data_IF_303063750475
#
_entry.id   IF_303063750475
#
_cell.length_a   1.000
_cell.length_b   1.000
_cell.length_c   1.000
_cell.angle_alpha   90.00
_cell.angle_beta   90.00
_cell.angle_gamma   90.00
#
_symmetry.space_group_name_H-M   'P 1'
#
loop_
_entity.id
_entity.type
_entity.pdbx_description
1 polymer ?
#
# COMPACT_ATOMS: atom_id res chain seq x y z
N UNK A 1 6.82 30.72 -11.90
CA UNK A 1 5.15 30.90 -10.89
C UNK A 1 4.56 29.55 -10.68
N UNK A 2 4.58 29.42 -9.53
CA UNK A 2 3.65 27.83 -9.38
C UNK A 2 2.49 28.32 -9.24
N UNK A 3 1.27 27.78 -9.90
CA UNK A 3 -0.11 27.65 -9.69
C UNK A 3 -0.58 28.06 -11.18
N UNK A 4 -0.06 28.36 -11.88
CA UNK A 4 -0.62 28.53 -13.16
C UNK A 4 -0.55 27.69 -14.06
N UNK A 5 -1.59 27.21 -14.68
CA UNK A 5 -1.46 26.36 -15.75
C UNK A 5 -0.48 26.76 -17.11
N UNK A 6 0.15 25.98 -17.67
CA UNK A 6 0.78 25.94 -19.05
C UNK A 6 0.38 25.48 -20.35
N UNK A 7 0.79 25.56 -21.55
CA UNK A 7 0.51 25.27 -22.81
C UNK A 7 1.51 24.19 -22.86
N UNK A 8 0.84 23.44 -23.16
CA UNK A 8 1.67 21.53 -23.22
C UNK A 8 3.19 21.94 -24.32
N UNK A 9 2.83 22.81 -25.36
CA UNK A 9 3.54 23.05 -26.73
C UNK A 9 4.59 23.81 -26.54
N UNK A 10 4.60 25.08 -26.14
CA UNK A 10 4.97 26.57 -25.85
C UNK A 10 5.79 26.80 -24.46
N UNK A 11 4.97 25.94 -23.48
CA UNK A 11 5.44 26.08 -22.11
C UNK A 11 4.56 27.82 -21.23
N UNK A 12 4.47 28.49 -22.42
CA UNK A 12 3.55 29.65 -22.01
C UNK A 12 2.46 29.51 -21.16
N UNK A 13 2.13 30.92 -20.39
CA UNK A 13 0.87 30.90 -19.36
C UNK A 13 -0.68 30.35 -20.07
N UNK A 14 -1.20 29.67 -20.18
CA UNK A 14 -2.50 29.40 -20.80
C UNK A 14 -3.63 29.27 -19.51
N UNK A 15 -4.85 29.79 -20.12
CA UNK A 15 -6.41 29.77 -19.39
C UNK A 15 -7.02 29.13 -20.22
N UNK A 16 -6.78 28.90 -21.28
CA UNK A 16 -7.25 27.52 -21.88
C UNK A 16 -8.19 26.12 -21.50
N UNK A 17 -9.45 26.17 -21.33
CA UNK A 17 -10.05 25.18 -20.15
C UNK A 17 -9.41 23.32 -21.08
N UNK A 18 -9.54 23.92 -22.31
CA UNK A 18 -8.53 22.50 -23.37
C UNK A 18 -7.45 21.82 -22.64
N UNK A 19 -6.90 23.03 -22.88
CA UNK A 19 -5.46 22.70 -22.56
C UNK A 19 -5.32 22.21 -20.93
N UNK A 20 -5.86 22.88 -20.07
CA UNK A 20 -5.52 22.60 -18.92
C UNK A 20 -6.31 20.72 -18.72
N UNK A 21 -7.43 20.20 -19.14
CA UNK A 21 -7.72 19.27 -19.45
C UNK A 21 -6.87 18.28 -19.57
N UNK A 22 -5.73 18.77 -20.95
CA UNK A 22 -4.99 18.12 -21.46
C UNK A 22 -4.00 17.78 -20.50
N UNK A 23 -3.22 18.85 -19.47
CA UNK A 23 -2.40 18.77 -19.15
C UNK A 23 -2.15 17.83 -17.54
N UNK A 24 -3.65 17.90 -17.09
CA UNK A 24 -4.24 17.27 -15.97
C UNK A 24 -4.08 15.39 -16.29
N UNK A 25 -4.81 15.26 -17.44
CA UNK A 25 -3.99 14.05 -17.77
C UNK A 25 -3.27 13.55 -18.32
N UNK A 26 -1.72 14.45 -19.41
CA UNK A 26 -0.46 13.81 -19.11
C UNK A 26 -0.13 13.89 -18.06
N UNK A 27 -0.14 14.99 -16.91
CA UNK A 27 0.38 14.43 -15.55
C UNK A 27 0.19 13.34 -14.64
N UNK A 28 -0.92 13.19 -14.73
CA UNK A 28 -1.66 11.19 -14.79
C UNK A 28 -0.98 10.65 -15.30
N UNK A 29 -0.76 10.33 -16.91
CA UNK A 29 -0.15 9.48 -17.24
C UNK A 29 1.46 9.28 -17.37
N UNK A 30 1.76 10.36 -16.86
CA UNK A 30 3.13 9.90 -16.75
C UNK A 30 3.63 9.64 -15.45
N UNK A 31 2.70 9.88 -14.02
CA UNK A 31 2.94 9.16 -12.77
C UNK A 31 2.67 7.76 -13.12
N UNK A 32 1.19 7.41 -13.96
CA UNK A 32 1.05 6.07 -14.29
C UNK A 32 1.89 5.24 -14.84
N UNK A 33 2.92 5.92 -15.84
CA UNK A 33 3.36 5.19 -16.51
C UNK A 33 5.05 4.65 -15.53
N UNK A 34 5.08 5.06 -14.37
CA UNK A 34 6.05 5.14 -13.70
C UNK A 34 6.14 3.45 -13.08
N UNK A 35 5.43 2.83 -12.82
CA UNK A 35 4.69 1.65 -12.45
C UNK A 35 5.36 0.46 -13.83
N UNK A 36 5.57 1.05 -15.15
CA UNK A 36 6.40 0.37 -15.90
C UNK A 36 7.83 -0.32 -15.53
N UNK A 37 8.44 0.89 -14.59
CA UNK A 37 9.92 0.97 -13.86
C UNK A 37 9.80 0.72 -12.83
N UNK A 38 9.16 0.03 -12.12
CA UNK A 38 9.15 -0.56 -10.59
C UNK A 38 9.14 -2.00 -10.35
N UNK A 39 9.73 -2.67 -9.45
CA UNK A 39 9.38 -3.82 -9.28
C UNK A 39 8.05 -4.32 -9.06
N UNK A 40 7.40 -5.21 -9.46
CA UNK A 40 6.47 -6.01 -8.59
C UNK A 40 6.18 -6.16 -7.15
N UNK A 41 5.07 -6.45 -6.58
CA UNK A 41 5.08 -6.60 -5.17
C UNK A 41 5.63 -8.13 -4.63
N UNK A 42 6.44 -8.21 -3.78
CA UNK A 42 7.17 -9.18 -3.42
C UNK A 42 6.24 -10.05 -2.30
N UNK A 43 6.14 -11.22 -1.73
CA UNK A 43 5.37 -11.66 -0.55
C UNK A 43 6.36 -12.32 0.52
N UNK A 44 6.49 -12.43 1.45
CA UNK A 44 7.85 -13.15 2.41
C UNK A 44 6.46 -13.81 2.92
N UNK A 45 6.84 -15.15 3.43
CA UNK A 45 6.21 -16.40 4.10
C UNK A 45 5.45 -16.57 3.67
N UNK A 46 3.97 -17.10 3.75
CA UNK A 46 3.97 -19.09 3.12
C UNK A 46 2.86 -18.07 2.10
N UNK A 47 3.00 -19.06 1.04
CA UNK A 47 1.83 -18.87 -0.01
C UNK A 47 0.18 -18.85 -0.03
N UNK A 48 0.13 -19.84 0.76
CA UNK A 48 -1.07 -20.72 1.38
C UNK A 48 -1.53 -19.70 2.26
N UNK A 49 -1.11 -18.86 2.94
CA UNK A 49 -1.23 -17.91 4.47
C UNK A 49 -3.06 -17.53 4.61
N UNK A 50 -2.97 -17.68 5.99
CA UNK A 50 -4.64 -17.16 6.48
C UNK A 50 -4.83 -15.62 6.18
N UNK A 51 -3.66 -15.19 6.66
CA UNK A 51 -3.72 -13.87 6.84
C UNK A 51 -2.13 -13.15 6.11
N UNK A 52 -2.33 -11.85 5.41
CA UNK A 52 -1.55 -11.11 4.95
C UNK A 52 -1.28 -10.31 5.52
N UNK A 53 -0.14 -9.41 6.28
CA UNK A 53 0.52 -8.62 6.47
C UNK A 53 0.74 -7.70 5.60
N UNK A 54 0.22 -6.51 5.19
CA UNK A 54 0.44 -5.41 4.77
C UNK A 54 1.02 -4.23 5.38
N UNK A 55 1.98 -3.89 4.70
CA UNK A 55 3.17 -2.63 5.74
C UNK A 55 3.53 -1.26 4.53
N UNK A 56 3.85 -0.48 4.79
CA UNK A 56 4.73 0.24 4.03
C UNK A 56 5.93 1.20 4.79
N UNK A 57 6.66 1.91 3.74
CA UNK A 57 7.31 2.84 4.39
C UNK A 57 8.28 2.13 5.82
N UNK A 58 8.92 3.16 6.56
CA UNK A 58 9.13 2.96 8.15
C UNK A 58 8.67 1.63 9.09
N UNK A 59 7.76 1.30 8.53
CA UNK A 59 7.09 -0.01 9.26
C UNK A 59 7.55 -1.51 9.06
N UNK A 60 8.47 -1.55 7.91
CA UNK A 60 8.98 -3.06 7.91
C UNK A 60 9.69 -3.94 8.88
N UNK A 61 10.67 -3.43 9.40
CA UNK A 61 11.46 -4.29 10.45
C UNK A 61 10.64 -4.44 11.66
N UNK A 62 9.65 -3.99 11.68
CA UNK A 62 8.85 -4.46 12.90
C UNK A 62 7.78 -5.36 12.10
N UNK A 63 7.11 -5.46 11.12
CA UNK A 63 6.08 -6.11 10.58
C UNK A 63 6.79 -7.20 10.24
N UNK A 64 7.97 -7.75 9.74
CA UNK A 64 8.71 -8.16 9.44
C UNK A 64 8.84 -9.10 10.74
N UNK A 65 9.39 -8.85 11.42
CA UNK A 65 9.86 -9.29 12.70
C UNK A 65 8.70 -10.17 13.01
N UNK A 66 7.49 -9.38 13.19
CA UNK A 66 6.12 -10.12 13.65
C UNK A 66 5.86 -11.43 13.02
N UNK A 67 5.47 -11.04 11.79
CA UNK A 67 5.51 -12.24 10.81
C UNK A 67 6.54 -13.47 11.10
N UNK A 68 7.80 -12.50 10.88
CA UNK A 68 8.61 -14.25 11.71
C UNK A 68 8.28 -15.36 13.02
N UNK A 69 8.32 -14.25 13.89
CA UNK A 69 7.81 -14.58 14.93
C UNK A 69 6.65 -15.60 15.37
N UNK A 70 5.50 -14.98 14.11
CA UNK A 70 4.28 -16.18 14.02
C UNK A 70 4.52 -17.25 13.25
N UNK A 71 4.90 -17.61 12.15
CA UNK A 71 5.61 -18.60 11.27
C UNK A 71 6.36 -19.44 12.20
N UNK A 72 7.28 -19.01 13.32
CA UNK A 72 8.06 -19.63 13.95
C UNK A 72 6.92 -20.88 15.14
N UNK A 73 6.00 -19.92 15.97
CA UNK A 73 4.87 -20.67 16.54
C UNK A 73 3.63 -21.22 15.78
N UNK A 74 3.95 -21.62 14.48
CA UNK A 74 2.67 -22.40 13.55
C UNK A 74 1.48 -21.59 13.08
N UNK A 75 1.81 -20.46 13.03
CA UNK A 75 0.71 -19.34 12.04
C UNK A 75 1.38 -19.71 10.63
N UNK A 76 -0.08 -19.30 10.00
CA UNK A 76 0.25 -19.39 8.46
C UNK A 76 0.33 -17.63 8.22
N UNK A 77 1.08 -17.18 7.71
CA UNK A 77 0.74 -15.97 7.97
C UNK A 77 1.99 -15.47 7.07
N UNK A 78 1.66 -14.15 5.98
CA UNK A 78 2.56 -13.65 4.86
C UNK A 78 2.41 -11.99 5.06
N UNK A 79 3.92 -11.50 4.15
CA UNK A 79 4.21 -10.20 4.60
C UNK A 79 4.25 -9.29 2.83
N UNK A 80 3.88 -8.50 2.95
CA UNK A 80 3.64 -7.65 1.77
C UNK A 80 4.17 -6.03 1.98
N UNK A 81 5.54 -5.85 1.95
CA UNK A 81 5.40 -4.73 2.24
C UNK A 81 5.73 -3.68 0.96
N UNK A 82 4.77 -2.16 0.71
CA UNK A 82 4.97 -1.43 -0.24
C UNK A 82 5.77 -0.76 -0.49
N UNK A 83 6.73 -0.37 -1.38
CA UNK A 83 8.21 0.22 -1.43
C UNK A 83 7.43 1.76 -2.36
N UNK A 84 6.63 1.25 -3.14
CA UNK A 84 6.07 2.46 -4.04
C UNK A 84 4.23 1.95 -3.91
N UNK A 85 3.95 3.44 -3.60
CA UNK A 85 2.28 3.62 -2.99
C UNK A 85 1.56 3.81 -4.29
N UNK A 86 2.16 5.37 -5.17
CA UNK A 86 2.01 5.85 -6.11
C UNK A 86 2.62 5.72 -7.23
N UNK A 87 2.14 5.21 -8.61
CA UNK A 87 1.83 4.61 -9.08
C UNK A 87 2.06 2.72 -8.16
N UNK A 88 1.20 2.17 -7.89
CA UNK A 88 1.22 0.86 -7.25
C UNK A 88 1.50 -0.10 -8.08
N UNK A 89 2.49 -0.80 -7.53
CA UNK A 89 3.06 -2.16 -8.81
C UNK A 89 1.81 -2.99 -8.76
N UNK A 90 2.26 -3.46 -10.55
CA UNK A 90 1.32 -3.88 -11.67
C UNK A 90 0.17 -5.01 -11.09
N UNK A 91 1.05 -5.78 -10.38
CA UNK A 91 1.01 -7.25 -9.59
C UNK A 91 -0.23 -7.03 -8.45
N UNK A 92 -0.46 -5.42 -7.73
CA UNK A 92 -0.96 -5.41 -6.76
C UNK A 92 -2.48 -6.00 -6.52
N UNK A 93 -3.28 -5.84 -7.26
CA UNK A 93 -4.93 -6.26 -7.86
C UNK A 93 -4.39 -8.10 -7.22
N UNK A 94 -3.33 -8.88 -8.32
CA UNK A 94 -3.82 -9.98 -8.27
C UNK A 94 -2.93 -10.55 -7.09
N UNK A 95 -1.77 -9.75 -6.29
CA UNK A 95 -1.41 -10.64 -5.18
C UNK A 95 -2.64 -10.54 -3.90
N UNK A 96 -2.72 -9.17 -3.70
CA UNK A 96 -3.87 -8.78 -2.45
C UNK A 96 -4.91 -10.05 -2.77
N UNK A 97 -5.88 -10.24 -3.94
CA UNK A 97 -7.10 -10.95 -4.09
C UNK A 97 -6.65 -13.04 -3.57
N UNK A 98 -5.82 -13.28 -3.88
CA UNK A 98 -5.33 -14.30 -3.14
C UNK A 98 -5.46 -14.58 -1.83
N UNK A 99 -5.48 -13.83 -0.83
CA UNK A 99 -5.39 -13.98 0.58
C UNK A 99 -7.40 -13.49 0.87
N UNK A 100 -7.67 -14.14 1.25
CA UNK A 100 -8.55 -14.07 2.44
C UNK A 100 -9.25 -13.10 3.56
N UNK A 101 -7.87 -12.89 4.59
CA UNK A 101 -7.94 -11.76 5.24
C UNK A 101 -6.69 -10.81 5.02
N UNK A 102 -6.78 -9.94 5.08
CA UNK A 102 -5.66 -8.67 4.88
C UNK A 102 -5.87 -7.64 6.14
N UNK A 103 -4.51 -8.12 6.84
CA UNK A 103 -4.19 -6.64 7.84
C UNK A 103 -3.20 -5.41 6.92
N UNK A 104 -3.32 -4.33 6.85
CA UNK A 104 -3.04 -3.29 6.39
C UNK A 104 -2.26 -2.42 8.21
N UNK A 105 -1.60 -2.70 8.10
CA UNK A 105 -0.44 -1.82 9.92
C UNK A 105 0.19 -0.33 9.35
N UNK A 106 -0.97 1.01 9.82
CA UNK A 106 -0.05 1.92 9.37
C UNK A 106 0.37 2.97 10.81
N UNK A 107 1.39 3.75 10.63
CA UNK A 107 1.42 4.60 11.90
C UNK A 107 0.59 5.61 12.09
N UNK A 108 -0.53 5.94 11.16
CA UNK A 108 -1.19 6.73 11.09
C UNK A 108 -2.77 6.15 11.16
N UNK A 109 -3.65 7.51 10.45
CA UNK A 109 -5.27 6.75 10.73
C UNK A 109 -5.91 5.76 9.51
N UNK A 110 -4.86 4.97 8.57
CA UNK A 110 -5.59 4.14 7.88
C UNK A 110 -5.99 4.50 5.86
N UNK A 111 -4.70 5.52 6.03
CA UNK A 111 -4.94 6.46 4.33
C UNK A 111 -4.40 5.25 3.26
N UNK A 112 -3.26 4.37 3.79
CA UNK A 112 -3.19 3.50 2.63
C UNK A 112 -4.19 2.20 2.61
N UNK A 113 -5.11 1.76 4.01
CA UNK A 113 -5.78 0.91 3.80
C UNK A 113 -7.30 1.42 2.87
N UNK A 114 -7.60 2.66 3.34
CA UNK A 114 -8.37 3.35 2.50
C UNK A 114 -8.18 3.38 1.05
N UNK A 115 -6.31 4.03 0.32
CA UNK A 115 -5.94 3.75 -0.48
C UNK A 115 -6.26 2.82 -1.86
N UNK A 116 -5.53 1.72 -0.81
CA UNK A 116 -6.05 0.15 -1.51
C UNK A 116 -7.30 -0.18 -1.51
N UNK A 117 -8.18 -0.09 -0.57
CA UNK A 117 -9.94 -0.39 -1.28
C UNK A 117 -10.22 0.78 -2.05
N UNK A 118 -9.70 1.93 -2.17
CA UNK A 118 -9.83 2.57 -3.62
C UNK A 118 -9.34 2.02 -4.67
N UNK A 119 -8.05 1.11 -5.00
CA UNK A 119 -7.64 1.28 -6.12
C UNK A 119 -7.73 -0.58 -6.60
N UNK A 120 -8.29 -1.37 -5.09
CA UNK A 120 -8.35 -2.93 -5.33
C UNK A 120 -9.56 -2.99 -4.70
N UNK A 121 -11.13 -2.82 -5.22
CA UNK A 121 -12.29 -3.02 -4.67
C UNK A 121 -12.60 -4.85 -4.30
N UNK A 122 -13.25 -4.75 -3.50
CA UNK A 122 -13.67 -5.77 -2.81
C UNK A 122 -12.60 -6.52 -1.97
N UNK A 123 -11.80 -6.01 -1.32
CA UNK A 123 -10.55 -6.29 -0.67
C UNK A 123 -11.30 -6.75 0.81
N UNK A 124 -11.14 -7.91 1.66
CA UNK A 124 -11.24 -8.01 3.23
C UNK A 124 -10.41 -7.48 3.80
N UNK A 125 -10.25 -6.24 4.09
CA UNK A 125 -9.00 -4.97 4.84
C UNK A 125 -9.16 -5.11 6.33
N UNK A 126 -8.78 -5.70 7.48
CA UNK A 126 -8.71 -5.54 8.39
C UNK A 126 -7.63 -4.42 8.94
N UNK A 127 -7.67 -3.19 9.79
CA UNK A 127 -6.89 -2.64 10.01
C UNK A 127 -5.78 -2.22 11.40
N UNK A 128 -4.95 -2.13 11.94
CA UNK A 128 -3.89 -1.78 12.96
C UNK A 128 -3.25 -0.53 12.38
N UNK A 129 -3.68 0.42 13.00
CA UNK A 129 -3.65 2.00 12.64
C UNK A 129 -3.05 2.47 14.85
N UNK A 130 -1.71 2.63 14.66
CA UNK A 130 -1.37 3.81 15.95
C UNK A 130 -0.91 5.18 15.78
N UNK A 131 -1.12 5.65 15.92
CA UNK A 131 -0.63 7.53 16.12
C UNK A 131 -0.33 7.89 17.48
N UNK A 132 0.90 7.35 17.27
CA UNK A 132 2.17 7.78 18.78
C UNK A 132 2.77 8.81 18.63
N UNK A 133 3.50 8.44 17.77
CA UNK A 133 5.08 9.12 17.35
C UNK A 133 6.14 8.46 17.57
N UNK A 134 5.72 6.97 17.36
CA UNK A 134 6.71 6.19 18.19
C UNK A 134 6.59 4.41 17.35
N UNK A 135 7.71 4.24 17.16
CA UNK A 135 7.81 2.73 16.53
C UNK A 135 6.93 1.39 16.80
N UNK A 136 6.37 0.79 16.20
CA UNK A 136 5.31 -0.30 15.91
C UNK A 136 6.22 -1.39 17.96
N UNK A 137 5.45 -1.83 18.71
CA UNK A 137 5.95 -2.90 19.77
C UNK A 137 5.17 -4.11 18.84
N UNK A 138 6.47 -5.07 18.46
CA UNK A 138 6.11 -5.92 17.76
C UNK A 138 5.37 -6.88 18.57
N UNK A 139 4.95 -7.17 20.08
CA UNK A 139 4.14 -7.66 20.57
C UNK A 139 2.97 -7.65 20.33
N UNK A 140 2.48 -5.89 20.79
CA UNK A 140 1.01 -5.46 20.23
C UNK A 140 0.70 -6.05 18.96
N UNK A 141 1.61 -6.30 17.54
CA UNK A 141 1.37 -6.45 16.73
C UNK A 141 0.92 -7.85 16.58
N UNK A 142 1.41 -8.96 17.29
CA UNK A 142 1.65 -10.47 17.64
C UNK A 142 -0.13 -10.46 17.71
N UNK A 143 0.02 -9.83 19.36
CA UNK A 143 -1.37 -10.01 19.91
C UNK A 143 -2.58 -9.79 18.98
N UNK A 144 -2.70 -8.77 18.10
CA UNK A 144 -3.47 -8.11 17.13
C UNK A 144 -3.54 -9.45 16.18
N UNK A 145 -2.30 -9.67 15.24
CA UNK A 145 -2.90 -10.60 13.85
C UNK A 145 -3.33 -11.95 14.61
N UNK A 146 -2.86 -12.19 15.85
CA UNK A 146 -3.22 -13.45 16.40
C UNK A 146 -4.75 -13.73 16.31
N UNK A 147 -4.94 -12.46 16.99
CA UNK A 147 -6.79 -12.01 16.86
C UNK A 147 -7.67 -11.99 15.89
N UNK A 148 -7.48 -11.56 15.27
CA UNK A 148 -7.49 -11.92 13.40
C UNK A 148 -7.62 -13.10 12.83
N UNK A 149 -6.33 -14.54 13.30
CA UNK A 149 -6.32 -15.16 12.55
C UNK A 149 -7.89 -16.03 13.29
N UNK A 150 -8.00 -15.94 14.52
CA UNK A 150 -9.14 -16.32 15.20
C UNK A 150 -10.52 -15.97 15.17
N UNK A 151 -10.69 -15.42 14.53
CA UNK A 151 -12.44 -14.38 13.73
C UNK A 151 -12.69 -14.90 12.23
#
# INVERSE_FOLDING_TARGET
>A
IGGLEKSNETGAISTEPENHNKMVHLRQAKVDKIADYIPELEVLGDEDADLLIVGWGGTYGHLRLAMDYMREHGKKVAFAHFQYINPLPKNTADVLHKYKKIVVAEQNLGQFAGYLRMKVPGLNISQFNQVKGQPFVTRELIDAFTKLLEE
#
